data_IF_674758398459
#
_entry.id   IF_674758398459
#
_cell.length_a   1.000
_cell.length_b   1.000
_cell.length_c   1.000
_cell.angle_alpha   90.00
_cell.angle_beta   90.00
_cell.angle_gamma   90.00
#
_symmetry.space_group_name_H-M   'P 1'
#
loop_
_entity.id
_entity.type
_entity.pdbx_description
1 polymer ?
#
# COMPACT_ATOMS: atom_id res chain seq x y z
N UNK A 1 28.91 -0.67 -23.91
CA UNK A 1 27.63 -0.61 -23.72
C UNK A 1 27.45 -1.13 -22.52
N UNK A 2 26.77 -0.72 -21.24
CA UNK A 2 26.10 -1.44 -20.41
C UNK A 2 24.98 -1.20 -20.16
N UNK A 3 24.05 -2.41 -20.50
CA UNK A 3 22.41 -2.70 -20.50
C UNK A 3 21.82 -2.20 -19.14
N UNK A 4 21.43 -0.71 -19.09
CA UNK A 4 20.43 -0.70 -18.39
C UNK A 4 19.60 -1.77 -17.94
N UNK A 5 19.18 -2.76 -17.06
CA UNK A 5 17.99 -3.86 -16.96
C UNK A 5 17.42 -2.12 -15.80
N UNK A 6 16.48 -1.42 -16.59
CA UNK A 6 15.10 -0.76 -15.61
C UNK A 6 14.15 -2.27 -15.32
N UNK A 7 14.11 -3.04 -14.00
CA UNK A 7 13.20 -3.66 -13.42
C UNK A 7 12.16 -2.87 -13.54
N UNK A 8 11.20 -3.27 -14.79
CA UNK A 8 9.71 -2.89 -14.69
C UNK A 8 9.17 -3.43 -13.60
N UNK A 9 8.37 -2.94 -12.90
CA UNK A 9 7.10 -4.16 -12.28
C UNK A 9 6.04 -4.71 -12.96
N UNK A 10 5.78 -5.85 -12.75
CA UNK A 10 5.24 -6.67 -13.73
C UNK A 10 4.25 -6.93 -12.30
N UNK A 11 3.07 -6.31 -12.78
CA UNK A 11 1.57 -6.29 -12.10
C UNK A 11 0.94 -7.06 -12.75
N UNK A 12 0.38 -7.95 -12.41
CA UNK A 12 -0.56 -8.99 -12.74
C UNK A 12 -1.97 -8.75 -12.02
N UNK A 13 -3.48 -8.11 -13.09
CA UNK A 13 -4.54 -7.56 -12.70
C UNK A 13 -4.80 -9.01 -11.39
N UNK A 14 -5.41 -8.66 -10.61
CA UNK A 14 -6.28 -9.45 -9.49
C UNK A 14 -5.54 -10.38 -8.87
N UNK A 15 -3.99 -10.19 -8.89
CA UNK A 15 -3.33 -10.87 -8.20
C UNK A 15 -3.19 -9.88 -6.37
N UNK A 16 -2.75 -10.71 -5.53
CA UNK A 16 -1.72 -10.14 -4.33
C UNK A 16 -0.86 -10.11 -3.92
N UNK A 17 -0.26 -9.04 -3.83
CA UNK A 17 1.05 -9.17 -3.35
C UNK A 17 1.77 -8.61 -1.90
N UNK A 18 3.00 -9.19 -1.29
CA UNK A 18 3.89 -8.31 -0.58
C UNK A 18 5.08 -7.84 -0.68
N UNK A 19 4.85 -6.40 -0.52
CA UNK A 19 5.35 -5.24 -0.37
C UNK A 19 6.54 -5.38 0.28
N UNK A 20 8.00 -5.60 -0.03
CA UNK A 20 8.80 -5.85 0.75
C UNK A 20 9.65 -4.54 0.66
N UNK A 21 10.44 -4.53 1.86
CA UNK A 21 11.78 -3.83 2.10
C UNK A 21 13.05 -4.10 1.66
N UNK A 22 13.62 -3.45 0.63
CA UNK A 22 14.55 -4.30 -0.19
C UNK A 22 15.41 -4.83 1.03
N UNK A 23 16.31 -4.27 1.82
CA UNK A 23 17.18 -4.21 2.82
C UNK A 23 16.36 -5.23 3.75
N UNK A 24 15.81 -4.56 4.88
CA UNK A 24 15.52 -5.33 5.91
C UNK A 24 14.28 -6.89 5.83
N UNK A 25 13.89 -6.94 4.84
CA UNK A 25 13.27 -8.00 4.48
C UNK A 25 11.65 -7.64 5.11
N UNK A 26 11.28 -6.94 5.72
CA UNK A 26 10.67 -6.77 6.47
C UNK A 26 9.33 -6.69 5.50
N UNK A 27 7.91 -6.64 5.41
CA UNK A 27 6.71 -6.28 4.53
C UNK A 27 6.18 -5.23 4.95
N UNK A 28 5.54 -4.02 4.03
CA UNK A 28 4.23 -3.64 4.53
C UNK A 28 2.82 -4.13 4.93
N UNK A 29 2.75 -3.64 6.26
CA UNK A 29 2.00 -4.55 7.53
C UNK A 29 0.38 -3.84 7.99
N UNK A 30 -0.42 -4.32 8.05
CA UNK A 30 -1.61 -3.54 8.78
C UNK A 30 -1.45 -4.05 9.86
N UNK A 31 -0.88 -3.30 10.99
CA UNK A 31 -0.88 -3.45 12.65
C UNK A 31 -2.06 -3.68 13.05
N UNK A 32 -1.22 -5.18 14.11
CA UNK A 32 -2.40 -6.06 14.69
C UNK A 32 -3.21 -6.62 14.01
N UNK A 33 -3.17 -6.63 12.59
CA UNK A 33 -3.77 -7.25 11.34
C UNK A 33 -5.21 -6.33 11.82
N UNK A 34 -5.70 -5.72 12.09
CA UNK A 34 -7.06 -4.83 12.46
C UNK A 34 -7.51 -4.82 11.58
N UNK A 35 -9.20 -4.80 10.99
CA UNK A 35 -9.67 -3.90 10.05
C UNK A 35 -10.14 -3.16 9.65
N UNK A 36 -10.09 -2.00 11.23
CA UNK A 36 -10.71 -0.50 11.20
C UNK A 36 -9.93 0.17 10.46
N UNK A 37 -10.92 1.32 10.12
CA UNK A 37 -10.54 2.44 9.42
C UNK A 37 -9.86 3.08 10.46
N UNK A 38 -8.62 3.92 10.22
CA UNK A 38 -7.16 4.03 10.88
C UNK A 38 -6.34 3.47 11.85
N UNK A 39 -6.32 2.10 11.27
CA UNK A 39 -5.34 1.08 11.88
C UNK A 39 -4.24 1.80 10.88
N UNK A 40 -3.23 0.96 11.70
CA UNK A 40 -2.26 2.00 11.63
C UNK A 40 -1.71 1.18 10.23
N UNK A 41 -0.88 1.39 9.05
CA UNK A 41 0.61 0.69 8.38
C UNK A 41 1.84 0.69 8.90
N UNK A 42 2.52 -0.67 8.61
CA UNK A 42 3.77 -0.22 9.44
C UNK A 42 4.77 -1.22 8.33
N UNK A 43 5.76 -1.28 8.78
CA UNK A 43 6.61 -2.35 8.33
C UNK A 43 7.17 -3.86 9.42
N UNK A 44 6.73 -4.96 9.10
CA UNK A 44 6.85 -5.67 10.38
C UNK A 44 7.82 -6.56 9.42
N UNK A 45 8.05 -8.21 10.67
CA UNK A 45 7.99 -9.20 10.12
C UNK A 45 7.90 -9.49 9.11
N UNK A 46 8.11 -10.37 7.64
CA UNK A 46 7.33 -11.15 7.32
C UNK A 46 6.28 -12.67 8.00
N UNK A 47 5.50 -12.46 7.73
CA UNK A 47 4.50 -13.61 8.21
C UNK A 47 3.45 -14.46 7.58
N UNK A 48 3.56 -13.73 6.25
CA UNK A 48 2.40 -13.97 5.05
C UNK A 48 1.76 -13.80 5.22
N UNK A 49 0.58 -12.94 6.25
CA UNK A 49 -0.40 -13.01 6.97
C UNK A 49 -0.82 -12.35 6.40
N UNK A 50 -2.97 -12.07 5.96
CA UNK A 50 -3.71 -11.22 5.44
C UNK A 50 -3.27 -9.96 5.50
N UNK A 51 -2.61 -9.62 6.58
CA UNK A 51 -2.64 -7.82 6.82
C UNK A 51 -1.33 -7.45 6.33
N UNK A 52 -1.11 -8.21 5.34
CA UNK A 52 0.78 -8.28 4.52
C UNK A 52 0.49 -8.38 3.00
N UNK A 53 -0.77 -8.71 2.58
CA UNK A 53 -1.37 -9.02 1.35
C UNK A 53 -2.14 -7.96 0.74
N UNK A 54 -1.73 -7.38 -0.41
CA UNK A 54 -2.14 -6.35 -1.36
C UNK A 54 -2.28 -6.31 -2.58
N UNK A 55 -3.85 -6.08 -3.19
CA UNK A 55 -4.06 -5.92 -4.67
C UNK A 55 -3.28 -4.60 -5.01
N UNK A 56 -2.80 -4.24 -6.05
CA UNK A 56 -2.54 -3.46 -6.79
C UNK A 56 -3.74 -3.27 -7.74
N UNK A 57 -3.85 -1.43 -7.99
CA UNK A 57 -5.21 -1.14 -8.77
C UNK A 57 -4.34 0.09 -9.94
N UNK A 58 -4.21 -0.18 -11.08
CA UNK A 58 -3.53 1.04 -11.97
C UNK A 58 -4.80 1.70 -12.37
N UNK A 59 -4.63 3.01 -11.87
CA UNK A 59 -5.62 4.13 -12.48
C UNK A 59 -5.36 4.78 -13.61
N UNK A 60 -6.34 5.47 -14.57
CA UNK A 60 -5.99 5.75 -15.99
C UNK A 60 -5.26 7.05 -15.81
N UNK A 61 -5.20 7.84 -15.16
CA UNK A 61 -4.24 8.58 -14.79
C UNK A 61 -2.66 8.12 -14.68
N UNK A 62 -2.49 7.33 -14.53
CA UNK A 62 -1.28 6.71 -14.04
C UNK A 62 -1.09 6.41 -12.09
N UNK A 63 -1.67 6.38 -11.75
CA UNK A 63 -1.79 6.96 -10.35
C UNK A 63 -1.95 4.83 -9.66
N UNK A 64 -1.47 4.49 -8.28
CA UNK A 64 -2.33 3.57 -7.88
C UNK A 64 -2.97 3.61 -6.79
N UNK A 65 -4.12 2.72 -6.60
CA UNK A 65 -4.69 1.80 -5.66
C UNK A 65 -3.94 1.04 -5.27
N UNK A 66 -4.26 1.14 -3.30
CA UNK A 66 -3.37 -0.22 -2.90
C UNK A 66 -4.46 -0.99 -1.53
N UNK A 67 -4.98 -1.75 -2.02
CA UNK A 67 -5.87 -1.68 -0.77
C UNK A 67 -5.71 -3.58 -0.35
N UNK A 68 -5.81 -3.82 0.83
CA UNK A 68 -5.79 -4.70 1.82
C UNK A 68 -7.07 -5.42 1.18
N UNK A 69 -6.83 -6.52 0.96
CA UNK A 69 -8.63 -7.63 0.64
C UNK A 69 -9.16 -8.44 1.59
N UNK A 70 -8.42 -8.57 2.79
CA UNK A 70 -8.87 -8.94 4.25
C UNK A 70 -10.24 -7.95 4.64
N UNK A 71 -9.26 -6.52 4.74
CA UNK A 71 -10.12 -5.67 5.46
C UNK A 71 -11.30 -4.46 4.37
N UNK A 72 -10.58 -4.98 2.92
CA UNK A 72 -11.68 -3.96 2.20
C UNK A 72 -11.00 -2.99 1.97
N UNK A 73 -9.80 -2.44 2.80
CA UNK A 73 -9.49 -0.69 3.18
C UNK A 73 -8.37 -0.22 1.64
N UNK A 74 -8.23 0.88 1.81
CA UNK A 74 -7.33 1.36 0.78
C UNK A 74 -6.04 1.55 1.44
N UNK A 75 -5.14 2.04 1.18
CA UNK A 75 -3.63 2.26 1.95
C UNK A 75 -3.97 3.96 1.80
N UNK A 76 -4.28 4.84 2.75
CA UNK A 76 -4.62 5.95 2.66
C UNK A 76 -3.69 6.81 3.67
N UNK A 77 -3.41 7.87 2.99
CA UNK A 77 -2.63 8.75 3.60
C UNK A 77 -3.71 9.81 4.60
N UNK A 78 -3.33 9.83 5.97
CA UNK A 78 -4.42 10.04 7.15
C UNK A 78 -4.64 11.98 6.98
N UNK A 79 -5.91 12.33 6.17
CA UNK A 79 -5.97 14.00 5.67
C UNK A 79 -5.37 13.46 4.05
N UNK A 80 -4.67 12.98 3.47
CA UNK A 80 -3.95 13.57 2.51
C UNK A 80 -4.65 13.91 1.34
N UNK A 81 -6.57 13.65 1.28
CA UNK A 81 -7.30 14.12 0.55
C UNK A 81 -7.53 15.68 0.41
N UNK A 82 -6.44 16.90 1.11
CA UNK A 82 -6.52 18.20 1.75
C UNK A 82 -4.93 18.53 0.96
N UNK A 83 -4.88 19.62 0.90
CA UNK A 83 -3.49 20.57 0.50
C UNK A 83 -2.50 20.43 2.18
N UNK A 84 -2.89 19.14 2.82
CA UNK A 84 -2.24 19.39 4.15
C UNK A 84 -1.16 18.24 4.43
N UNK A 85 -0.95 17.29 3.34
CA UNK A 85 0.13 16.05 3.72
C UNK A 85 1.78 16.96 3.76
N UNK A 86 2.39 16.62 4.67
CA UNK A 86 3.50 17.40 4.99
C UNK A 86 4.33 15.52 5.21
N UNK A 87 5.91 16.33 5.39
CA UNK A 87 6.68 14.72 5.53
C UNK A 87 6.12 14.78 6.80
N UNK A 88 6.38 13.00 7.18
CA UNK A 88 6.07 12.35 8.28
C UNK A 88 4.20 12.57 8.45
N UNK A 89 2.88 12.73 7.62
CA UNK A 89 2.13 12.31 7.69
C UNK A 89 1.96 11.09 7.79
N UNK A 90 0.57 10.32 8.59
CA UNK A 90 0.58 8.99 8.39
C UNK A 90 -0.03 8.50 7.62
N UNK A 91 0.02 6.72 7.46
CA UNK A 91 -0.33 5.91 6.67
C UNK A 91 -0.57 5.13 7.31
N UNK A 92 -2.29 5.15 7.17
CA UNK A 92 -3.57 4.02 7.45
C UNK A 92 -4.26 3.75 6.45
N UNK A 93 -4.71 2.37 6.87
CA UNK A 93 -5.86 1.79 6.20
C UNK A 93 -7.77 2.85 6.34
N UNK A 94 -8.19 3.03 5.07
CA UNK A 94 -9.24 3.57 5.50
C UNK A 94 -10.25 3.35 3.97
N UNK A 95 -11.76 3.20 4.36
CA UNK A 95 -12.82 2.91 3.75
C UNK A 95 -12.52 3.32 2.33
N UNK A 96 -12.64 3.05 1.45
CA UNK A 96 -11.85 3.09 -0.18
C UNK A 96 -13.22 4.44 -0.57
N UNK A 97 -12.35 5.55 -0.57
CA UNK A 97 -13.44 6.70 -1.03
C UNK A 97 -12.78 7.89 -1.92
N UNK A 98 -12.05 6.95 -3.38
CA UNK A 98 -11.77 7.54 -4.41
C UNK A 98 -10.98 8.89 -4.50
N UNK A 99 -10.42 9.22 -3.28
CA UNK A 99 -9.79 10.66 -3.13
C UNK A 99 -8.41 10.51 -3.00
N UNK A 100 -7.45 11.74 -3.62
CA UNK A 100 -5.97 11.48 -3.26
C UNK A 100 -5.39 11.08 -2.63
N UNK A 101 -5.88 10.91 -1.42
CA UNK A 101 -5.49 9.89 -0.01
C UNK A 101 -4.73 8.52 -0.37
N UNK A 102 -5.74 8.05 -1.60
CA UNK A 102 -5.61 6.71 -1.93
C UNK A 102 -4.91 6.29 -3.18
N UNK A 103 -4.56 7.31 -3.93
CA UNK A 103 -3.63 7.52 -5.12
C UNK A 103 -2.18 7.47 -5.24
#
# INVERSE_FOLDING_TARGET
MMRSFLSEFHYTAGATYEITHAESKKVLDICCGDTDSRTNVIIYEAHHGQNQRWSICINGDGTVKIINPRSGKALDVDRGGKANTVAGTNVQIWADNGSNAQK
#
